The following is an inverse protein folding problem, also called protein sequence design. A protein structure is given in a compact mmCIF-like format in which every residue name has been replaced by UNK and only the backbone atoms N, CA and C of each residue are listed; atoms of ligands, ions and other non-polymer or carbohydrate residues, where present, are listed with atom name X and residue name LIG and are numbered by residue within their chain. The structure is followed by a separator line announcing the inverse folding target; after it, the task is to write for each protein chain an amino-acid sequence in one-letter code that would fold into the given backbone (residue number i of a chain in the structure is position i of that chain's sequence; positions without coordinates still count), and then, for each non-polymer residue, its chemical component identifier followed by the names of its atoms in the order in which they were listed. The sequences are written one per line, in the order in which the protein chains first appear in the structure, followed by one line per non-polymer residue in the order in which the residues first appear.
data_IF_850383905306
#
_entry.id   IF_850383905306
#
_cell.length_a   1.000
_cell.length_b   1.000
_cell.length_c   1.000
_cell.angle_alpha   90.00
_cell.angle_beta   90.00
_cell.angle_gamma   90.00
#
_symmetry.space_group_name_H-M   'P 1'
#
loop_
_entity.id
_entity.type
_entity.pdbx_description
1 polymer ?
#
# COMPACT_ATOMS: atom_id res chain seq x y z
N UNK A 1 38.32 73.80 5.08
CA UNK A 1 38.12 72.54 4.48
C UNK A 1 37.67 71.70 4.99
N UNK A 2 36.66 70.70 3.76
CA UNK A 2 35.34 70.46 3.77
C UNK A 2 35.48 68.84 4.66
N UNK A 3 34.27 68.88 5.49
CA UNK A 3 33.47 67.44 5.16
C UNK A 3 32.17 67.33 6.19
N UNK A 4 31.06 67.56 5.34
CA UNK A 4 29.76 67.33 5.99
C UNK A 4 29.69 65.50 6.12
N UNK A 5 28.90 64.43 6.81
CA UNK A 5 28.88 63.47 6.50
C UNK A 5 27.65 63.45 6.69
N UNK A 6 26.78 62.18 5.24
CA UNK A 6 25.74 62.41 5.58
C UNK A 6 24.72 61.29 6.53
N UNK A 7 23.34 61.36 6.99
CA UNK A 7 22.77 60.62 7.44
C UNK A 7 21.93 59.22 6.74
N UNK A 8 22.50 58.11 6.90
CA UNK A 8 21.37 57.03 6.23
C UNK A 8 20.77 55.99 7.10
N UNK A 9 19.31 56.26 7.40
CA UNK A 9 18.68 54.96 8.16
C UNK A 9 19.25 53.78 7.32
N UNK A 10 19.05 52.73 8.04
CA UNK A 10 18.69 51.36 7.45
C UNK A 10 17.93 50.85 8.04
N UNK A 11 16.77 50.95 7.44
CA UNK A 11 15.18 50.36 8.10
C UNK A 11 15.28 49.06 6.42
N UNK A 12 16.51 48.03 7.33
CA UNK A 12 15.88 46.87 6.73
C UNK A 12 14.53 46.00 6.72
N UNK A 13 13.95 46.42 5.99
CA UNK A 13 13.05 46.17 5.58
C UNK A 13 12.78 44.16 5.57
N UNK A 14 12.50 44.00 6.66
CA UNK A 14 11.99 42.63 7.10
C UNK A 14 11.03 42.37 5.39
N UNK A 15 11.37 41.77 4.23
CA UNK A 15 10.68 41.13 3.36
C UNK A 15 10.86 40.14 4.01
N UNK A 16 9.86 39.44 5.10
CA UNK A 16 8.95 38.41 5.06
C UNK A 16 8.79 37.98 3.53
N UNK A 17 9.05 37.10 2.74
CA UNK A 17 8.63 36.81 1.42
C UNK A 17 8.09 35.60 1.92
N UNK A 18 6.82 35.94 2.07
CA UNK A 18 5.30 35.01 2.02
C UNK A 18 5.51 34.36 0.52
N UNK A 19 6.69 33.53 0.84
CA UNK A 19 6.38 32.51 -0.64
C UNK A 19 4.98 32.20 -0.67
N UNK A 20 4.40 32.02 -1.63
CA UNK A 20 3.16 31.24 -1.28
C UNK A 20 3.57 29.76 -1.45
N UNK A 21 3.08 28.97 -0.12
CA UNK A 21 3.25 27.43 -0.17
C UNK A 21 2.48 26.84 -1.13
N UNK A 22 2.40 26.67 -2.66
CA UNK A 22 2.18 26.19 -3.27
C UNK A 22 1.59 24.73 -2.79
N UNK A 23 1.00 24.89 -1.81
CA UNK A 23 0.62 22.82 -1.27
C UNK A 23 0.02 22.48 -2.57
N UNK A 24 0.95 21.97 -3.32
CA UNK A 24 0.55 20.50 -3.94
C UNK A 24 0.09 19.60 -3.65
N UNK A 25 -1.68 19.65 -3.52
CA UNK A 25 -2.42 18.72 -3.27
C UNK A 25 -2.46 17.59 -4.46
N UNK A 26 -1.68 16.35 -4.25
CA UNK A 26 -2.26 14.91 -5.13
C UNK A 26 -3.52 14.72 -5.49
N UNK A 27 -4.22 14.69 -6.52
CA UNK A 27 -5.04 13.68 -6.53
C UNK A 27 -4.89 12.58 -6.72
N UNK A 28 -5.83 11.97 -5.50
CA UNK A 28 -5.53 11.06 -4.89
C UNK A 28 -6.34 9.50 -6.34
N UNK A 29 -5.73 8.16 -6.11
CA UNK A 29 -6.53 7.38 -7.00
C UNK A 29 -6.67 6.30 -5.42
N UNK A 30 -8.03 6.12 -5.31
CA UNK A 30 -7.80 5.11 -4.37
C UNK A 30 -8.48 3.76 -5.01
N UNK A 31 -7.42 2.85 -4.23
CA UNK A 31 -7.40 1.05 -4.77
C UNK A 31 -7.64 0.76 -3.46
N UNK A 32 -8.67 -0.36 -3.51
CA UNK A 32 -9.46 -1.01 -2.74
C UNK A 32 -8.90 -2.93 -3.08
N UNK A 33 -7.99 -3.32 -2.03
CA UNK A 33 -7.46 -4.91 -2.73
C UNK A 33 -8.29 -5.65 -1.18
N UNK A 34 -8.71 -6.61 -1.79
CA UNK A 34 -9.23 -7.75 -1.31
C UNK A 34 -8.28 -9.26 -1.61
N UNK A 35 -7.47 -9.91 -0.65
CA UNK A 35 -7.10 -10.92 -0.54
C UNK A 35 -7.57 -11.93 -0.92
N UNK A 36 -6.91 -13.07 -1.17
CA UNK A 36 -8.05 -14.51 -1.75
C UNK A 36 -8.22 -15.09 -0.22
N UNK A 37 -9.42 -16.37 -0.11
CA UNK A 37 -10.12 -16.54 0.93
C UNK A 37 -9.01 -17.93 0.25
N UNK A 38 -9.06 -18.96 1.60
CA UNK A 38 -8.68 -20.37 1.97
C UNK A 38 -9.57 -21.17 1.10
N UNK A 39 -11.18 -20.76 1.28
CA UNK A 39 -11.93 -21.78 0.81
C UNK A 39 -13.36 -21.11 0.33
N UNK A 40 -14.21 -21.69 -0.68
CA UNK A 40 -15.44 -21.13 -1.21
C UNK A 40 -15.13 -20.70 -2.81
N UNK A 41 -15.59 -19.91 -3.12
CA UNK A 41 -15.83 -19.37 -4.29
C UNK A 41 -16.41 -18.25 -4.44
N UNK A 42 -15.81 -17.10 -5.30
CA UNK A 42 -14.75 -17.12 -5.95
C UNK A 42 -13.63 -16.15 -5.19
N UNK A 43 -12.29 -16.73 -5.94
CA UNK A 43 -10.79 -15.98 -5.38
C UNK A 43 -10.25 -16.77 -4.40
N UNK A 44 -9.88 -17.98 -4.03
CA UNK A 44 -9.17 -18.90 -3.67
C UNK A 44 -7.51 -19.18 -4.09
N UNK A 45 -7.27 -19.49 -2.98
CA UNK A 45 -5.65 -19.74 -2.88
C UNK A 45 -5.69 -21.05 -2.78
N UNK A 46 -4.18 -21.90 -3.70
CA UNK A 46 -4.67 -23.45 -3.75
C UNK A 46 -2.83 -23.48 -3.43
N UNK A 47 -2.87 -24.60 -2.77
CA UNK A 47 -1.72 -24.80 -2.89
C UNK A 47 -1.06 -26.32 -3.69
N UNK A 48 0.01 -25.74 -4.53
CA UNK A 48 0.65 -26.37 -6.13
C UNK A 48 2.05 -27.23 -5.53
N UNK A 49 2.38 -27.22 -4.27
CA UNK A 49 3.57 -28.48 -4.07
C UNK A 49 4.44 -26.94 -3.59
N UNK A 50 5.11 -26.55 -4.30
CA UNK A 50 6.22 -25.43 -4.60
C UNK A 50 6.05 -23.92 -4.29
N UNK A 51 4.36 -23.71 -4.32
CA UNK A 51 4.47 -22.51 -4.26
C UNK A 51 2.56 -22.40 -3.69
N UNK A 52 1.90 -21.40 -3.19
CA UNK A 52 0.63 -21.15 -2.61
C UNK A 52 0.09 -20.19 -3.63
N UNK A 53 -1.01 -19.96 -4.29
CA UNK A 53 -1.23 -19.07 -5.51
C UNK A 53 -2.55 -19.25 -5.51
N UNK A 54 -3.60 -18.06 -5.72
CA UNK A 54 -4.97 -17.60 -6.35
C UNK A 54 -4.95 -16.48 -6.54
N UNK A 55 -6.10 -16.01 -6.82
CA UNK A 55 -6.90 -14.89 -7.24
C UNK A 55 -7.24 -14.07 -6.34
N UNK A 56 -7.13 -13.44 -5.77
CA UNK A 56 -7.60 -12.05 -5.30
C UNK A 56 -8.52 -10.81 -6.32
N UNK A 57 -8.94 -9.66 -5.53
CA UNK A 57 -9.37 -8.61 -6.33
C UNK A 57 -9.00 -7.05 -5.88
N UNK A 58 -8.60 -6.45 -7.50
CA UNK A 58 -8.85 -4.87 -6.99
C UNK A 58 -9.86 -4.68 -7.05
N UNK A 59 -10.43 -3.27 -6.78
CA UNK A 59 -11.25 -1.98 -7.08
C UNK A 59 -10.42 -0.88 -7.09
N UNK A 60 -10.50 -0.49 -8.84
CA UNK A 60 -10.22 0.93 -9.09
C UNK A 60 -11.29 1.28 -9.64
N UNK A 61 -11.56 2.79 -9.26
CA UNK A 61 -12.53 3.38 -10.32
C UNK A 61 -13.83 2.74 -10.26
N UNK A 62 -14.87 1.72 -9.24
CA UNK A 62 -15.82 0.74 -9.65
C UNK A 62 -15.40 -0.46 -10.69
N UNK A 63 -14.38 -0.61 -11.00
CA UNK A 63 -13.98 -1.49 -11.91
C UNK A 63 -13.05 -2.72 -10.92
N UNK A 64 -13.46 -4.25 -10.92
CA UNK A 64 -13.43 -4.93 -10.22
C UNK A 64 -12.34 -5.78 -11.46
N UNK A 65 -11.24 -6.19 -10.95
CA UNK A 65 -9.98 -6.55 -11.80
C UNK A 65 -9.62 -7.58 -10.36
N UNK A 66 -9.24 -9.29 -11.67
CA UNK A 66 -8.52 -10.42 -10.57
C UNK A 66 -7.28 -9.85 -10.58
N UNK A 67 -6.57 -10.27 -9.82
CA UNK A 67 -4.97 -9.84 -8.99
C UNK A 67 -4.44 -11.26 -8.62
N UNK A 68 -3.30 -11.87 -9.26
CA UNK A 68 -2.60 -13.10 -8.85
C UNK A 68 -1.73 -12.60 -7.15
N UNK A 69 -2.25 -13.41 -6.53
CA UNK A 69 -1.12 -13.84 -5.21
C UNK A 69 -0.48 -14.62 -4.98
N UNK A 70 0.68 -14.65 -4.98
CA UNK A 70 1.63 -15.59 -4.81
C UNK A 70 2.73 -16.26 -3.42
N UNK A 71 2.90 -16.98 -2.94
CA UNK A 71 3.68 -17.22 -1.82
C UNK A 71 4.73 -16.39 -1.64
N UNK A 72 5.24 -15.62 -1.19
CA UNK A 72 7.20 -15.20 -1.16
C UNK A 72 8.03 -16.35 -0.67
N UNK A 73 7.13 -16.80 -0.05
CA UNK A 73 8.03 -18.51 1.14
C UNK A 73 6.90 -19.13 1.47
N UNK A 74 7.39 -20.64 1.46
CA UNK A 74 6.78 -21.31 2.38
C UNK A 74 7.12 -22.15 3.06
N UNK A 75 6.88 -22.10 4.09
CA UNK A 75 7.14 -23.42 5.34
C UNK A 75 6.89 -24.61 4.92
N UNK A 76 7.52 -24.83 4.88
CA UNK A 76 7.93 -26.29 4.45
C UNK A 76 7.05 -28.04 4.95
N UNK A 77 5.94 -27.31 6.19
CA UNK A 77 5.09 -28.48 7.00
C UNK A 77 3.59 -27.53 6.69
N UNK A 78 3.38 -26.56 5.53
CA UNK A 78 1.48 -26.03 5.19
C UNK A 78 1.11 -27.28 4.33
N UNK A 79 0.26 -27.83 4.96
CA UNK A 79 -0.79 -28.90 4.49
C UNK A 79 -0.89 -28.26 2.80
N UNK A 80 -1.46 -29.26 2.09
CA UNK A 80 -2.08 -29.27 1.06
C UNK A 80 -3.25 -28.59 0.53
N UNK A 81 -3.65 -29.16 2.17
CA UNK A 81 -5.40 -28.36 2.06
C UNK A 81 -4.95 -27.24 3.12
N UNK A 82 -5.82 -26.19 2.89
CA UNK A 82 -5.61 -24.61 3.54
C UNK A 82 -6.84 -24.70 4.08
N UNK A 83 -8.00 -25.74 4.47
CA UNK A 83 -9.04 -25.12 5.22
C UNK A 83 -9.24 -24.54 6.63
N UNK A 84 -8.34 -24.84 6.83
CA UNK A 84 -7.84 -24.33 8.47
C UNK A 84 -7.70 -22.96 8.49
N UNK A 85 -7.10 -22.18 7.68
CA UNK A 85 -6.54 -21.28 7.34
C UNK A 85 -7.16 -19.77 7.26
N UNK A 86 -7.21 -18.96 7.55
CA UNK A 86 -7.77 -17.67 7.13
C UNK A 86 -6.72 -16.31 7.06
N UNK A 87 -7.44 -15.32 6.48
CA UNK A 87 -6.65 -14.41 6.60
C UNK A 87 -6.35 -13.52 7.99
N UNK A 88 -5.08 -13.40 8.41
CA UNK A 88 -4.64 -12.56 9.64
C UNK A 88 -4.52 -11.18 9.41
N UNK A 89 -3.85 -11.16 8.72
CA UNK A 89 -3.62 -9.85 8.26
C UNK A 89 -3.15 -9.37 6.40
N UNK A 90 -3.21 -7.67 6.67
CA UNK A 90 -2.94 -7.30 5.16
C UNK A 90 -2.28 -6.32 5.09
N UNK A 91 -0.83 -5.88 4.43
CA UNK A 91 -0.44 -5.22 4.67
C UNK A 91 0.40 -4.61 3.22
N UNK A 92 0.61 -3.21 3.70
CA UNK A 92 1.03 -2.78 1.92
C UNK A 92 2.77 -2.13 2.08
N UNK A 93 3.55 -2.17 1.45
CA UNK A 93 4.87 -1.81 1.62
C UNK A 93 4.93 -0.68 0.11
N UNK A 94 5.36 0.79 0.44
CA UNK A 94 5.07 1.54 -0.33
C UNK A 94 6.21 2.04 -0.97
N UNK A 95 7.32 1.14 -0.59
CA UNK A 95 9.03 1.61 -1.40
C UNK A 95 8.57 0.33 -2.44
N UNK A 96 8.19 -0.67 -2.73
CA UNK A 96 7.83 -1.59 -3.71
C UNK A 96 6.76 -2.13 -4.40
N UNK A 97 5.77 -0.94 -3.66
CA UNK A 97 4.23 -1.09 -4.28
C UNK A 97 3.94 -3.00 -3.66
N UNK A 98 4.17 -3.79 -3.12
CA UNK A 98 3.88 -5.09 -2.51
C UNK A 98 2.70 -5.02 -1.65
N UNK A 99 1.99 -5.57 -2.00
CA UNK A 99 0.54 -6.14 -0.94
C UNK A 99 0.98 -7.36 -0.71
N UNK A 100 0.56 -7.48 0.67
CA UNK A 100 1.19 -8.76 1.66
C UNK A 100 -0.12 -8.81 2.16
N UNK A 101 -0.93 -10.40 1.54
CA UNK A 101 -1.68 -10.94 2.32
C UNK A 101 -1.06 -12.08 3.81
N UNK A 102 -1.31 -12.34 4.99
CA UNK A 102 -0.68 -13.38 6.06
C UNK A 102 -2.08 -14.09 6.33
N UNK A 103 -1.66 -15.02 6.74
CA UNK A 103 -2.88 -16.47 6.82
C UNK A 103 -2.72 -17.37 8.15
N UNK A 104 -3.41 -17.45 9.06
CA UNK A 104 -2.74 -18.40 10.50
C UNK A 104 -3.89 -19.42 10.19
N UNK A 105 -3.43 -20.85 10.72
CA UNK A 105 -4.89 -21.44 11.14
C UNK A 105 -5.08 -21.40 12.44
N UNK A 106 -6.44 -22.08 12.22
CA UNK A 106 -7.23 -22.35 13.65
C UNK A 106 -6.14 -23.39 14.81
N UNK A 107 -5.38 -24.47 13.36
CA UNK A 107 -4.97 -25.53 14.43
C UNK A 107 -3.31 -24.79 14.60
N UNK A 108 -2.75 -24.96 16.22
CA UNK A 108 -1.99 -24.10 16.42
C UNK A 108 -0.47 -24.51 15.84
N UNK A 109 -0.72 -25.79 15.70
CA UNK A 109 0.51 -26.99 14.98
C UNK A 109 1.06 -26.36 13.51
N UNK A 110 0.06 -26.17 12.93
CA UNK A 110 0.36 -25.40 11.36
C UNK A 110 1.01 -23.72 11.28
N UNK A 111 2.22 -23.74 10.56
CA UNK A 111 2.56 -22.81 10.31
C UNK A 111 1.96 -21.52 9.64
N UNK A 112 2.01 -20.39 9.61
CA UNK A 112 1.67 -18.95 9.40
C UNK A 112 2.23 -19.22 7.85
N UNK A 113 1.67 -19.04 6.77
CA UNK A 113 2.39 -18.73 5.22
C UNK A 113 1.74 -16.91 5.06
N UNK A 114 2.39 -16.41 3.98
CA UNK A 114 2.13 -15.18 3.30
C UNK A 114 1.78 -15.49 1.69
N UNK A 115 0.77 -14.87 1.30
CA UNK A 115 1.45 -14.32 -0.41
C UNK A 115 1.04 -13.10 -0.44
N UNK A 116 1.48 -12.36 -1.79
CA UNK A 116 1.90 -11.35 -2.13
C UNK A 116 1.67 -11.11 -3.58
N UNK A 117 1.03 -10.09 -3.81
CA UNK A 117 0.90 -9.22 -5.50
C UNK A 117 1.57 -7.63 -5.24
N UNK A 118 2.24 -7.75 -6.37
CA UNK A 118 3.26 -6.31 -6.64
C UNK A 118 2.31 -5.14 -7.15
N UNK A 119 1.36 -4.46 -7.02
CA UNK A 119 0.98 -3.72 -7.79
C UNK A 119 1.33 -3.03 -9.17
N UNK A 120 0.95 -2.83 -10.32
CA UNK A 120 1.12 -1.98 -10.97
C UNK A 120 1.50 -0.59 -10.98
N UNK A 121 2.22 0.23 -10.89
CA UNK A 121 2.59 1.83 -10.39
C UNK A 121 2.23 1.89 -9.04
N UNK A 122 1.96 1.05 -7.88
CA UNK A 122 1.85 1.13 -6.53
C UNK A 122 2.91 1.14 -5.54
N UNK A 123 3.62 2.18 -6.50
CA UNK A 123 5.16 2.63 -5.02
C UNK A 123 4.59 4.39 -4.79
N UNK A 124 4.83 4.88 -3.57
CA UNK A 124 4.14 5.79 -2.75
C UNK A 124 2.47 6.18 -2.58
N UNK A 125 1.87 5.12 -2.32
CA UNK A 125 0.40 5.20 -1.64
C UNK A 125 1.09 5.16 -0.67
N UNK A 126 0.03 5.55 0.00
CA UNK A 126 -0.75 5.64 1.48
C UNK A 126 -1.67 5.05 1.85
N UNK A 127 -1.79 3.80 2.93
CA UNK A 127 -2.60 3.43 3.50
C UNK A 127 -4.02 4.18 4.06
N UNK A 128 -5.43 3.92 3.64
CA UNK A 128 -5.91 4.91 4.58
C UNK A 128 -6.94 3.90 5.54
N UNK A 129 -7.07 2.76 4.78
CA UNK A 129 -7.81 1.91 6.03
C UNK A 129 -7.16 0.16 5.97
N UNK A 130 -7.15 -0.73 6.55
CA UNK A 130 -6.65 -1.84 6.73
C UNK A 130 -7.56 -2.99 6.96
N UNK A 131 -7.76 -3.94 7.05
CA UNK A 131 -8.58 -5.70 7.57
C UNK A 131 -7.68 -6.60 7.52
N UNK A 132 -8.36 -7.34 8.26
CA UNK A 132 -7.57 -9.24 7.89
C UNK A 132 -7.30 -9.24 6.32
N UNK A 133 -8.38 -8.84 5.72
CA UNK A 133 -8.81 -9.75 4.35
C UNK A 133 -8.83 -8.45 3.20
N UNK A 134 -8.66 -7.28 3.69
CA UNK A 134 -8.65 -5.98 2.76
C UNK A 134 -7.71 -4.74 3.04
N UNK A 135 -7.59 -4.16 2.35
CA UNK A 135 -6.43 -2.83 1.99
C UNK A 135 -7.13 -1.97 1.50
N UNK A 136 -7.21 -0.69 1.88
CA UNK A 136 -7.47 0.36 0.45
C UNK A 136 -6.31 1.68 0.78
N UNK A 137 -5.85 1.42 -0.30
CA UNK A 137 -4.55 2.34 -0.77
C UNK A 137 -5.12 3.68 -1.52
N UNK A 138 -4.29 4.56 -1.14
CA UNK A 138 -4.56 6.19 -1.95
C UNK A 138 -3.38 6.39 -2.64
N UNK A 139 -3.12 6.49 -3.81
CA UNK A 139 -1.58 6.85 -4.66
C UNK A 139 -2.21 8.39 -5.58
N UNK A 140 -0.93 9.16 -5.23
CA UNK A 140 -0.37 10.52 -5.68
C UNK A 140 -0.38 10.01 -6.97
N UNK A 141 -1.42 10.50 -8.37
CA UNK A 141 -1.30 10.46 -9.63
C UNK A 141 -1.29 11.59 -10.37
N UNK A 142 -0.95 13.06 -9.39
CA UNK A 142 -1.02 14.34 -9.91
C UNK A 142 -1.54 14.93 -8.89
N UNK A 143 -1.04 16.32 -9.86
CA UNK A 143 -1.63 17.58 -8.52
C UNK A 143 -2.53 18.07 -8.88
N UNK A 144 -3.32 18.83 -7.77
CA UNK A 144 -4.28 19.62 -8.27
C UNK A 144 -3.81 21.04 -8.88
N UNK A 145 -3.92 21.74 -9.71
CA UNK A 145 -3.71 22.61 -9.95
C UNK A 145 -4.86 23.91 -9.35
#
# INVERSE_FOLDING_TARGET
MKKSSPVYSLLLLSAIAFSPVIKASPVGLIVDIYCPTTQGSPNVITNFGDYIGGYGMENILSQNNPIYFKSISIAHDVPAQLGNYYNEATSYNSTTGQVTCSYVSNNPTEPRFAVAYNLTNGKGGSVQWQSGNSINIIFPVGLNS
#
